data_IF_037876223876
#
_entry.id   IF_037876223876
#
_cell.length_a   1.000
_cell.length_b   1.000
_cell.length_c   1.000
_cell.angle_alpha   90.00
_cell.angle_beta   90.00
_cell.angle_gamma   90.00
#
_symmetry.space_group_name_H-M   'P 1'
#
loop_
_entity.id
_entity.type
_entity.pdbx_description
1 polymer ?
#
# COMPACT_ATOMS: atom_id res chain seq x y z
N UNK A 1 -2.77 14.95 43.84
CA UNK A 1 -4.21 14.52 44.58
C UNK A 1 -5.06 13.56 43.76
N UNK A 2 -5.05 12.09 44.58
CA UNK A 2 -5.91 11.42 43.99
C UNK A 2 -7.32 11.49 43.86
N UNK A 3 -7.97 11.89 42.56
CA UNK A 3 -9.64 12.19 42.93
C UNK A 3 -10.34 10.90 42.27
N UNK A 4 -10.78 9.76 42.96
CA UNK A 4 -11.97 8.62 42.87
C UNK A 4 -12.86 8.55 42.30
N UNK A 5 -13.67 10.49 42.62
CA UNK A 5 -14.86 10.59 41.24
C UNK A 5 -14.84 10.81 40.12
N UNK A 6 -13.43 11.52 39.62
CA UNK A 6 -13.07 11.45 38.18
C UNK A 6 -12.50 10.26 37.47
N UNK A 7 -11.99 9.47 38.25
CA UNK A 7 -11.83 7.64 37.77
C UNK A 7 -13.43 7.60 37.74
N UNK A 8 -14.21 7.51 38.64
CA UNK A 8 -15.60 6.93 38.61
C UNK A 8 -16.55 7.11 37.00
N UNK A 9 -15.73 8.59 36.80
CA UNK A 9 -16.79 9.18 35.86
C UNK A 9 -16.39 8.90 34.68
N UNK A 10 -14.98 8.58 34.45
CA UNK A 10 -14.10 8.68 33.38
C UNK A 10 -14.12 7.16 32.61
N UNK A 11 -14.20 5.95 34.01
CA UNK A 11 -14.90 4.72 33.56
C UNK A 11 -16.21 4.73 32.82
N UNK A 12 -17.30 5.68 33.52
CA UNK A 12 -18.47 5.70 32.96
C UNK A 12 -18.28 6.45 31.71
N UNK A 13 -17.80 7.26 31.05
CA UNK A 13 -17.58 7.62 29.83
C UNK A 13 -17.09 6.77 29.08
N UNK A 14 -16.27 6.14 29.50
CA UNK A 14 -15.29 4.29 28.62
C UNK A 14 -16.29 3.98 28.02
N UNK A 15 -17.20 3.49 28.95
CA UNK A 15 -18.00 2.57 28.99
C UNK A 15 -19.63 3.21 28.02
N UNK A 16 -19.39 4.26 27.88
CA UNK A 16 -20.50 4.85 26.84
C UNK A 16 -19.14 5.41 25.47
N UNK A 17 -18.80 5.27 24.95
CA UNK A 17 -17.97 5.21 24.04
C UNK A 17 -17.80 3.96 23.58
N UNK A 18 -17.40 2.97 24.27
CA UNK A 18 -17.76 1.44 23.78
C UNK A 18 -19.00 1.00 23.25
N UNK A 19 -20.16 1.57 23.93
CA UNK A 19 -21.38 1.25 23.24
C UNK A 19 -21.20 2.03 21.99
N UNK A 20 -21.57 3.18 21.93
CA UNK A 20 -22.06 4.18 20.86
C UNK A 20 -21.02 3.63 19.09
N UNK A 21 -19.62 3.04 20.22
CA UNK A 21 -18.62 2.07 19.08
C UNK A 21 -19.66 0.64 18.42
N UNK A 22 -19.84 0.10 19.44
CA UNK A 22 -20.83 -1.20 19.04
C UNK A 22 -21.53 -0.74 17.82
N UNK A 23 -22.76 0.12 18.17
CA UNK A 23 -23.96 0.42 17.83
C UNK A 23 -23.68 1.10 16.24
N UNK A 24 -22.46 1.69 16.15
CA UNK A 24 -21.85 2.25 14.55
C UNK A 24 -21.46 1.10 13.77
N UNK A 25 -20.71 0.29 14.47
CA UNK A 25 -20.37 -1.29 13.70
C UNK A 25 -21.16 -1.88 13.68
N UNK A 26 -22.35 -2.45 14.37
CA UNK A 26 -23.39 -3.20 14.19
C UNK A 26 -23.92 -2.46 13.00
N UNK A 27 -24.19 -1.19 12.93
CA UNK A 27 -25.01 -0.44 11.73
C UNK A 27 -24.40 -0.25 10.73
N UNK A 28 -22.95 -0.40 10.57
CA UNK A 28 -22.44 -0.14 9.78
C UNK A 28 -22.43 -1.69 8.37
N UNK A 29 -22.47 -2.83 9.49
CA UNK A 29 -22.57 -4.29 8.56
C UNK A 29 -23.92 -4.50 8.57
N UNK A 30 -24.95 -3.90 8.92
CA UNK A 30 -26.22 -4.18 8.38
C UNK A 30 -26.74 -3.18 7.28
N UNK A 31 -26.18 -2.05 7.33
CA UNK A 31 -26.23 -1.29 5.74
C UNK A 31 -26.04 -1.40 5.08
N UNK A 32 -27.02 -1.88 3.39
CA UNK A 32 -26.25 -2.10 2.24
C UNK A 32 -25.56 -0.93 1.49
N UNK A 33 -23.98 -1.74 1.47
CA UNK A 33 -22.97 -1.11 0.90
C UNK A 33 -23.65 -0.05 -0.07
N UNK A 34 -23.76 1.13 -0.07
CA UNK A 34 -24.88 2.07 -1.52
C UNK A 34 -22.90 1.93 -2.06
N UNK A 35 -23.36 1.50 -3.76
CA UNK A 35 -22.58 0.87 -4.58
C UNK A 35 -21.81 2.43 -5.53
N UNK A 36 -22.13 3.43 -4.46
CA UNK A 36 -21.89 4.39 -5.06
C UNK A 36 -19.88 4.97 -4.98
N UNK A 37 -19.59 3.96 -5.65
CA UNK A 37 -19.19 4.25 -7.33
C UNK A 37 -17.62 5.27 -6.86
N UNK A 38 -16.92 5.50 -6.09
CA UNK A 38 -15.68 5.72 -5.73
C UNK A 38 -14.98 4.78 -5.13
N UNK A 39 -13.62 4.17 -5.89
CA UNK A 39 -12.30 3.52 -4.57
C UNK A 39 -12.00 4.06 -3.72
N UNK A 40 -11.87 3.58 -2.71
CA UNK A 40 -11.14 4.19 -1.10
C UNK A 40 -10.43 3.39 -0.53
N UNK A 41 -9.02 3.74 -0.07
CA UNK A 41 -8.22 2.50 0.20
C UNK A 41 -8.60 1.88 1.70
N UNK A 42 -9.01 1.27 1.91
CA UNK A 42 -9.25 0.31 2.99
C UNK A 42 -7.93 -0.35 3.35
N UNK A 43 -6.78 0.19 3.75
CA UNK A 43 -5.86 -0.86 3.55
C UNK A 43 -5.49 -1.73 4.93
N UNK A 44 -4.44 -2.53 4.96
CA UNK A 44 -4.07 -3.50 5.51
C UNK A 44 -2.19 -4.19 5.17
N UNK A 45 -1.38 -3.62 6.74
CA UNK A 45 -0.12 -3.51 6.00
C UNK A 45 0.13 -4.86 7.35
N UNK A 46 1.06 -5.51 6.67
CA UNK A 46 1.97 -7.00 7.40
C UNK A 46 2.84 -6.73 7.35
N UNK A 47 3.79 -6.86 8.67
CA UNK A 47 5.09 -6.56 8.52
C UNK A 47 5.91 -7.02 9.86
N UNK A 48 7.03 -7.68 9.46
CA UNK A 48 7.77 -8.72 10.64
C UNK A 48 8.69 -7.90 11.20
N UNK A 49 9.22 -6.63 10.32
CA UNK A 49 10.26 -5.71 10.75
C UNK A 49 10.02 -4.73 10.81
N UNK A 50 8.99 -4.59 11.93
CA UNK A 50 8.62 -2.94 11.75
C UNK A 50 9.22 -2.07 12.77
N UNK A 51 10.38 -2.73 13.60
CA UNK A 51 11.34 -1.88 14.48
C UNK A 51 12.89 -2.08 13.12
N UNK A 52 12.65 -2.49 12.45
CA UNK A 52 14.10 -2.49 11.96
C UNK A 52 13.70 -1.35 10.85
N UNK A 53 12.78 -1.54 10.05
CA UNK A 53 12.03 -0.39 8.49
C UNK A 53 10.80 0.07 9.19
N UNK A 54 10.72 1.37 8.64
CA UNK A 54 9.61 2.81 9.09
C UNK A 54 8.97 2.18 7.63
N UNK A 55 9.22 1.99 6.75
CA UNK A 55 9.01 2.60 5.37
C UNK A 55 7.49 1.78 4.67
N UNK A 56 7.14 0.72 5.43
CA UNK A 56 5.58 0.35 5.04
C UNK A 56 5.06 0.81 6.14
N UNK A 57 5.22 1.46 7.36
CA UNK A 57 4.44 2.22 8.53
C UNK A 57 4.28 3.35 8.04
N UNK A 58 4.96 4.16 7.70
CA UNK A 58 5.11 5.56 6.71
C UNK A 58 3.98 5.19 5.41
N UNK A 59 4.46 4.48 4.89
CA UNK A 59 3.38 4.33 3.48
C UNK A 59 2.20 4.12 4.25
N UNK A 60 1.65 3.18 4.79
CA UNK A 60 0.15 2.88 5.47
C UNK A 60 -0.23 4.43 6.04
N UNK A 61 0.11 5.02 7.06
CA UNK A 61 0.32 6.49 7.39
C UNK A 61 -0.38 7.45 6.30
N UNK A 62 0.31 7.01 4.97
CA UNK A 62 0.32 8.40 4.20
C UNK A 62 -1.31 8.11 2.99
N UNK A 63 -1.47 6.50 2.83
CA UNK A 63 -2.66 6.11 2.59
C UNK A 63 -3.87 6.58 3.37
N UNK A 64 -3.78 6.48 4.97
CA UNK A 64 -4.81 6.21 5.29
C UNK A 64 -5.13 8.07 6.42
N UNK A 65 -4.35 8.56 6.05
CA UNK A 65 -4.65 9.87 6.55
C UNK A 65 -5.95 10.75 6.30
N UNK A 66 -6.16 10.90 5.15
CA UNK A 66 -7.50 12.21 5.16
C UNK A 66 -8.60 11.08 4.56
N UNK A 67 -8.77 10.21 3.60
CA UNK A 67 -10.15 9.73 2.83
C UNK A 67 -9.16 8.20 3.39
N UNK A 68 -8.83 7.50 3.81
CA UNK A 68 -8.49 5.91 3.47
C UNK A 68 -8.57 5.38 5.09
N UNK A 69 -8.21 3.87 5.11
CA UNK A 69 -8.67 3.20 6.71
C UNK A 69 -7.15 2.88 6.86
N UNK A 70 -6.51 2.58 7.73
CA UNK A 70 -4.99 1.81 7.83
C UNK A 70 -5.14 0.91 9.28
N UNK A 71 -4.87 0.00 8.74
CA UNK A 71 -5.01 -1.06 9.62
C UNK A 71 -3.16 -1.94 9.79
N UNK A 72 -2.59 -1.63 10.64
CA UNK A 72 -0.90 -1.92 10.34
C UNK A 72 -0.63 -3.16 11.88
N UNK A 73 -0.35 -4.76 11.08
CA UNK A 73 -0.54 -5.61 11.79
C UNK A 73 1.20 -6.45 11.45
N UNK A 74 1.50 -6.00 13.36
CA UNK A 74 3.07 -6.54 13.42
C UNK A 74 3.38 -8.18 13.39
N UNK A 75 3.55 -8.60 12.30
CA UNK A 75 3.54 -10.25 12.68
C UNK A 75 4.93 -10.43 13.59
N UNK A 76 4.74 -11.24 14.14
CA UNK A 76 5.47 -12.19 15.45
C UNK A 76 5.63 -13.79 15.10
N UNK A 77 6.50 -14.29 14.50
CA UNK A 77 6.85 -15.30 13.90
C UNK A 77 6.90 -16.92 15.30
N UNK A 78 6.22 -17.28 15.41
CA UNK A 78 5.80 -18.71 16.34
C UNK A 78 4.77 -19.35 16.66
N UNK A 79 4.13 -19.67 17.56
CA UNK A 79 3.06 -20.45 17.85
C UNK A 79 2.40 -19.45 19.16
N UNK A 80 0.99 -19.49 19.10
CA UNK A 80 0.95 -19.35 19.89
C UNK A 80 1.03 -19.68 21.66
N UNK A 81 1.62 -18.99 22.28
CA UNK A 81 2.50 -19.29 24.21
C UNK A 81 1.87 -18.18 24.95
N UNK A 82 2.28 -18.51 26.49
CA UNK A 82 2.68 -16.72 27.39
C UNK A 82 3.37 -16.35 26.83
N UNK A 83 5.28 -16.65 26.25
CA UNK A 83 6.36 -15.83 26.00
C UNK A 83 5.74 -14.54 24.40
N UNK A 84 4.86 -15.78 23.31
CA UNK A 84 4.96 -14.82 22.38
C UNK A 84 3.95 -13.60 22.82
N UNK A 85 2.91 -14.25 23.10
CA UNK A 85 2.05 -13.50 23.90
C UNK A 85 2.25 -12.03 24.48
N UNK A 86 3.68 -12.31 25.27
CA UNK A 86 3.72 -11.00 25.81
C UNK A 86 4.51 -10.39 25.45
N UNK A 87 5.13 -10.77 24.44
CA UNK A 87 6.04 -10.26 23.08
C UNK A 87 5.00 -8.99 22.61
N UNK A 88 3.93 -10.22 21.46
CA UNK A 88 3.01 -9.56 21.13
C UNK A 88 2.52 -8.24 21.89
N UNK A 89 1.88 -8.04 23.44
CA UNK A 89 2.01 -6.92 23.90
C UNK A 89 2.53 -6.24 23.97
N UNK A 90 4.34 -5.66 23.98
CA UNK A 90 4.93 -5.23 24.03
C UNK A 90 5.34 -4.27 23.26
N UNK A 91 5.10 -5.30 21.51
CA UNK A 91 5.27 -4.60 19.94
C UNK A 91 4.41 -3.86 19.92
N UNK A 92 3.04 -4.50 20.23
CA UNK A 92 2.20 -3.35 20.00
C UNK A 92 2.23 -1.88 21.11
N UNK A 93 2.46 -2.02 22.22
CA UNK A 93 2.66 -0.97 22.96
C UNK A 93 4.16 -0.19 22.28
N UNK A 94 4.48 -0.76 21.40
CA UNK A 94 5.68 0.35 21.43
C UNK A 94 5.00 0.69 20.09
N UNK A 95 4.47 -0.02 18.79
CA UNK A 95 4.15 0.48 17.88
C UNK A 95 2.89 1.49 18.21
N UNK A 96 1.98 1.46 19.53
CA UNK A 96 1.31 2.86 19.75
C UNK A 96 1.95 3.94 20.40
N UNK A 97 3.33 4.22 20.62
CA UNK A 97 3.82 4.98 20.94
C UNK A 97 4.45 5.91 19.71
N UNK A 98 4.94 5.23 18.44
CA UNK A 98 5.41 5.61 17.41
C UNK A 98 4.09 6.15 16.34
N UNK A 99 3.18 5.62 16.68
CA UNK A 99 2.06 5.76 15.79
C UNK A 99 1.36 7.67 16.73
N UNK A 100 1.45 7.45 18.10
CA UNK A 100 0.92 9.00 18.89
C UNK A 100 2.51 9.88 18.11
N UNK A 101 3.54 9.65 18.01
CA UNK A 101 4.86 10.04 18.07
C UNK A 101 4.60 10.69 16.62
N UNK A 102 3.96 10.43 15.51
CA UNK A 102 4.06 10.79 14.32
C UNK A 102 2.49 11.32 13.49
N UNK A 103 1.78 11.56 14.83
CA UNK A 103 0.26 11.72 14.37
C UNK A 103 -0.93 10.68 13.64
N UNK A 104 -0.37 9.60 13.64
CA UNK A 104 -0.82 8.46 12.49
C UNK A 104 -2.12 8.19 13.15
N UNK A 105 -3.11 8.17 12.36
CA UNK A 105 -4.25 7.55 12.29
C UNK A 105 -4.73 6.12 11.67
N UNK A 106 -3.69 5.41 11.58
CA UNK A 106 -3.85 3.99 11.38
C UNK A 106 -4.14 3.25 12.69
N UNK A 107 -4.93 2.15 12.94
CA UNK A 107 -5.44 1.32 13.45
C UNK A 107 -4.05 0.19 13.65
N UNK A 108 -3.71 -0.01 15.10
CA UNK A 108 -2.28 -1.02 15.17
C UNK A 108 -2.41 -2.09 15.93
N UNK A 109 -2.34 -3.29 15.31
CA UNK A 109 -2.53 -4.89 16.14
C UNK A 109 -1.13 -5.53 15.92
N UNK A 110 -0.97 -6.60 16.64
CA UNK A 110 0.09 -7.62 16.59
C UNK A 110 -0.87 -9.09 16.56
N UNK A 111 0.02 -9.71 15.09
CA UNK A 111 -0.72 -10.98 14.94
C UNK A 111 0.57 -12.35 14.99
N UNK A 112 0.35 -13.37 16.19
CA UNK A 112 1.58 -14.23 16.35
C UNK A 112 0.88 -15.70 15.47
N UNK A 113 2.06 -15.74 14.70
CA UNK A 113 1.85 -16.67 13.14
C UNK A 113 2.73 -17.58 12.78
N UNK A 114 2.52 -19.00 12.90
CA UNK A 114 4.03 -19.62 12.33
C UNK A 114 4.48 -19.79 11.31
N UNK A 115 3.45 -19.04 10.07
CA UNK A 115 4.26 -18.40 8.73
C UNK A 115 3.55 -17.57 8.15
N UNK A 116 4.04 -16.99 7.14
CA UNK A 116 3.77 -15.43 6.42
C UNK A 116 2.58 -15.97 5.62
N UNK A 117 2.51 -16.90 4.83
CA UNK A 117 0.90 -17.48 4.63
C UNK A 117 -0.22 -17.80 5.45
N UNK A 118 0.49 -18.15 6.22
CA UNK A 118 -1.08 -18.48 7.52
C UNK A 118 -1.23 -17.14 8.05
N UNK A 119 -0.29 -16.10 8.47
CA UNK A 119 -0.58 -14.75 8.68
C UNK A 119 -1.71 -13.96 7.58
N UNK A 120 -1.09 -13.91 6.46
CA UNK A 120 -1.78 -13.15 5.09
C UNK A 120 -3.03 -13.91 4.96
N UNK A 121 -3.58 -15.17 4.96
CA UNK A 121 -4.96 -15.71 5.33
C UNK A 121 -5.82 -15.10 5.85
N UNK A 122 -5.21 -15.06 7.29
CA UNK A 122 -6.10 -14.81 8.36
C UNK A 122 -6.29 -12.92 8.17
N UNK A 123 -5.11 -12.43 8.20
CA UNK A 123 -5.64 -10.94 8.03
C UNK A 123 -6.48 -10.38 6.60
N UNK A 124 -6.52 -11.17 5.36
CA UNK A 124 -7.14 -10.60 3.85
C UNK A 124 -8.64 -11.45 4.57
N UNK A 125 -9.01 -11.97 5.63
CA UNK A 125 -10.24 -12.56 5.64
C UNK A 125 -11.06 -12.05 7.01
N UNK A 126 -10.29 -11.02 7.47
CA UNK A 126 -10.89 -10.24 8.41
C UNK A 126 -11.53 -8.49 8.25
N UNK A 127 -12.52 -8.27 8.80
CA UNK A 127 -13.31 -7.19 7.92
C UNK A 127 -12.35 -5.85 8.52
N UNK A 128 -11.83 -4.71 7.94
CA UNK A 128 -11.54 -3.14 8.54
C UNK A 128 -12.12 -2.88 9.38
N UNK A 129 -11.59 -2.04 10.44
CA UNK A 129 -12.08 -1.17 11.79
C UNK A 129 -13.30 -0.45 11.23
N UNK A 130 -12.88 0.27 9.94
CA UNK A 130 -14.21 0.91 9.26
C UNK A 130 -15.39 0.92 9.07
N UNK A 131 -15.93 -1.13 9.78
CA UNK A 131 -17.16 -1.20 8.95
C UNK A 131 -17.09 -1.89 6.95
N UNK A 132 -15.99 -1.51 6.60
CA UNK A 132 -15.96 -1.61 5.25
C UNK A 132 -15.16 -2.96 5.56
N UNK A 133 -15.01 -3.27 4.71
CA UNK A 133 -14.27 -4.74 4.27
C UNK A 133 -12.26 -4.08 3.70
N UNK A 134 -11.24 -4.54 3.94
CA UNK A 134 -10.54 -4.28 3.60
C UNK A 134 -10.15 -4.99 2.40
N UNK A 135 -9.90 -3.63 1.48
CA UNK A 135 -9.47 -3.73 -0.24
C UNK A 135 -8.09 -3.67 -0.52
N UNK A 136 -7.18 -3.50 0.00
CA UNK A 136 -6.07 -2.86 -0.20
C UNK A 136 -4.61 -3.80 0.86
N UNK A 137 -3.60 -4.48 0.42
CA UNK A 137 -2.53 -5.61 0.75
C UNK A 137 -1.62 -4.88 0.84
N UNK A 138 -1.26 -4.12 1.87
CA UNK A 138 0.69 -4.03 1.84
C UNK A 138 1.36 -4.57 2.30
N UNK A 139 2.61 -5.21 1.58
CA UNK A 139 3.48 -6.00 2.11
C UNK A 139 4.81 -5.22 2.27
N UNK A 140 5.81 -5.47 2.46
CA UNK A 140 7.27 -5.50 2.19
C UNK A 140 8.09 -6.06 1.88
N UNK A 141 9.35 -6.09 1.22
CA UNK A 141 10.99 -6.45 1.37
C UNK A 141 12.01 -5.45 1.18
N UNK A 142 13.27 -5.68 1.75
CA UNK A 142 14.24 -4.93 1.89
C UNK A 142 14.80 -5.43 0.13
N UNK A 143 15.06 -4.40 -0.50
CA UNK A 143 16.02 -4.99 -1.95
C UNK A 143 17.27 -5.33 -1.42
N UNK A 144 17.75 -5.09 -0.73
CA UNK A 144 19.25 -5.39 -0.16
C UNK A 144 19.44 -6.83 0.21
N UNK A 145 18.64 -7.03 1.26
CA UNK A 145 18.27 -8.26 1.54
C UNK A 145 16.67 -8.86 1.23
N UNK A 146 16.44 -9.16 0.34
CA UNK A 146 14.96 -9.74 -0.37
C UNK A 146 14.54 -11.22 0.11
N UNK A 147 14.92 -11.41 1.53
CA UNK A 147 14.68 -12.93 2.30
C UNK A 147 13.65 -13.37 2.29
N UNK A 148 12.30 -12.91 2.97
CA UNK A 148 10.93 -12.26 2.99
C UNK A 148 10.08 -12.61 1.49
N UNK A 149 10.87 -11.90 0.16
CA UNK A 149 9.98 -11.90 -1.00
C UNK A 149 9.75 -12.79 -1.87
N UNK A 150 10.36 -14.49 -1.96
CA UNK A 150 9.60 -15.35 -2.15
C UNK A 150 8.57 -15.86 -1.51
N UNK A 151 8.16 -15.55 0.01
CA UNK A 151 6.75 -15.89 0.57
C UNK A 151 6.16 -15.04 0.22
N UNK A 152 6.19 -13.81 0.06
CA UNK A 152 5.39 -12.34 -0.43
C UNK A 152 4.87 -13.21 -1.81
N UNK A 153 5.36 -13.65 -2.81
CA UNK A 153 5.09 -13.80 -4.40
C UNK A 153 4.51 -15.54 -4.02
N UNK A 154 4.65 -16.60 -3.10
CA UNK A 154 3.87 -17.76 -3.34
C UNK A 154 2.71 -17.35 -2.75
N UNK A 155 2.47 -16.38 -1.97
CA UNK A 155 0.90 -16.14 -1.56
C UNK A 155 0.16 -15.47 -2.75
N UNK A 156 0.90 -14.85 -3.33
CA UNK A 156 0.03 -14.00 -4.28
C UNK A 156 -1.51 -14.55 -5.03
N UNK A 157 -1.68 -16.07 -5.38
CA UNK A 157 -2.91 -16.51 -5.46
C UNK A 157 -3.75 -16.61 -4.49
N UNK A 158 -3.32 -16.93 -3.20
CA UNK A 158 -4.10 -16.78 -2.06
C UNK A 158 -4.70 -15.18 -1.80
N UNK A 159 -3.79 -14.04 -2.09
CA UNK A 159 -4.27 -12.52 -2.39
C UNK A 159 -5.51 -12.27 -2.81
N UNK A 160 -5.23 -12.92 -4.17
CA UNK A 160 -5.88 -12.40 -5.29
C UNK A 160 -7.35 -13.19 -5.04
N UNK A 161 -7.40 -14.68 -4.31
CA UNK A 161 -8.56 -15.10 -4.19
C UNK A 161 -9.91 -14.86 -3.21
N UNK A 162 -9.58 -12.99 -2.99
CA UNK A 162 -10.41 -12.38 -2.04
C UNK A 162 -10.44 -10.77 -2.36
N UNK A 163 -9.79 -10.72 -4.01
CA UNK A 163 -10.30 -9.61 -4.58
C UNK A 163 -9.67 -8.24 -4.20
N UNK A 164 -8.51 -8.64 -3.03
CA UNK A 164 -7.62 -7.30 -2.59
C UNK A 164 -6.50 -6.90 -3.98
N UNK A 165 -6.05 -5.10 -4.28
CA UNK A 165 -5.24 -4.71 -4.89
C UNK A 165 -4.76 -5.14 -3.64
N UNK A 166 -3.30 -5.36 -4.62
CA UNK A 166 -1.77 -5.79 -4.06
C UNK A 166 -0.80 -4.69 -4.03
N UNK A 167 0.13 -4.28 -3.08
CA UNK A 167 0.90 -3.71 -3.29
C UNK A 167 2.45 -4.08 -2.36
N UNK A 168 3.80 -4.37 -3.13
CA UNK A 168 4.52 -4.76 -2.57
C UNK A 168 5.68 -3.32 -2.38
N UNK A 169 5.86 -3.40 -1.52
CA UNK A 169 7.23 -2.10 -1.08
C UNK A 169 8.56 -2.58 -1.44
N UNK A 170 9.30 -2.49 -2.16
CA UNK A 170 10.33 -2.97 -2.37
C UNK A 170 11.24 -1.68 -1.18
N UNK A 171 12.07 -1.95 -0.10
CA UNK A 171 12.55 -0.20 0.52
C UNK A 171 14.42 -0.68 0.51
N UNK A 172 14.95 0.89 0.12
CA UNK A 172 16.18 0.72 0.29
C UNK A 172 16.92 1.91 1.58
N UNK A 173 17.95 1.33 1.67
CA UNK A 173 18.67 2.43 2.41
C UNK A 173 17.91 3.96 2.71
N UNK A 174 18.04 4.10 1.42
CA UNK A 174 17.90 5.92 1.41
C UNK A 174 16.05 6.37 1.34
N UNK A 175 15.33 5.37 1.62
CA UNK A 175 14.13 5.29 2.19
C UNK A 175 13.12 6.18 1.04
N UNK A 176 12.71 7.37 1.29
CA UNK A 176 11.76 7.86 0.87
C UNK A 176 12.44 9.50 0.44
N UNK A 177 13.83 9.58 0.63
CA UNK A 177 14.49 10.89 0.58
C UNK A 177 13.78 12.11 0.95
N UNK A 178 14.15 13.00 0.39
CA UNK A 178 13.18 14.52 0.97
C UNK A 178 12.06 14.69 0.49
N UNK A 179 11.06 13.73 0.34
CA UNK A 179 9.52 13.35 -0.32
C UNK A 179 9.14 14.38 -1.52
N UNK A 180 9.78 14.65 -2.54
CA UNK A 180 9.27 15.48 -3.72
C UNK A 180 9.17 15.14 -4.33
N UNK A 181 9.58 13.68 -4.82
CA UNK A 181 9.38 13.16 -6.42
C UNK A 181 8.70 11.95 -6.12
N UNK A 182 7.41 11.45 -6.53
CA UNK A 182 6.76 10.64 -6.83
C UNK A 182 6.78 9.94 -8.75
N UNK A 183 7.72 8.90 -8.93
CA UNK A 183 7.26 8.83 -10.25
C UNK A 183 6.74 7.25 -10.16
N UNK A 184 5.66 7.82 -11.82
CA UNK A 184 4.78 6.43 -11.94
C UNK A 184 5.55 6.10 -12.88
N UNK A 185 5.26 4.82 -13.40
CA UNK A 185 5.80 4.06 -14.96
C UNK A 185 4.61 3.50 -15.19
N UNK A 186 3.96 3.54 -16.63
CA UNK A 186 2.94 2.82 -17.23
C UNK A 186 3.92 2.41 -18.75
N UNK A 187 3.22 0.71 -18.51
CA UNK A 187 3.51 0.25 -19.65
C UNK A 187 2.64 -0.40 -20.61
N UNK A 188 2.60 0.01 -22.08
CA UNK A 188 1.46 -1.06 -22.60
C UNK A 188 0.42 -2.43 -22.17
N UNK A 189 0.96 -2.85 -20.92
CA UNK A 189 0.54 -3.99 -20.31
C UNK A 189 0.23 -3.76 -19.06
N UNK A 190 0.14 -2.87 -18.79
CA UNK A 190 -0.19 -2.52 -17.31
C UNK A 190 -2.04 -1.46 -17.05
N UNK A 191 -2.01 -1.28 -18.15
CA UNK A 191 -3.01 0.12 -18.00
C UNK A 191 -4.15 -0.19 -16.96
N UNK A 192 -4.37 -1.65 -16.77
CA UNK A 192 -5.07 -2.06 -15.42
C UNK A 192 -5.01 -1.53 -13.82
N UNK A 193 -3.39 -1.65 -13.92
CA UNK A 193 -2.89 -0.93 -12.97
C UNK A 193 -2.91 0.39 -12.66
N UNK A 194 -2.90 0.99 -14.06
CA UNK A 194 -2.17 2.67 -14.14
C UNK A 194 -3.58 3.30 -13.32
N UNK A 195 -4.62 3.19 -12.96
CA UNK A 195 -5.57 3.91 -12.40
C UNK A 195 -5.64 3.95 -10.58
N UNK A 196 -5.17 2.84 -10.00
CA UNK A 196 -4.86 2.17 -8.96
C UNK A 196 -3.20 3.35 -8.62
N UNK A 197 -2.73 2.86 -9.30
CA UNK A 197 -1.13 3.58 -8.70
C UNK A 197 -1.36 5.43 -8.76
N UNK A 198 -1.76 6.27 -9.93
CA UNK A 198 -2.31 7.49 -9.68
C UNK A 198 -3.23 7.92 -8.61
N UNK A 199 -3.99 7.12 -8.52
CA UNK A 199 -4.92 7.08 -7.39
C UNK A 199 -4.14 7.19 -6.21
N UNK A 200 -3.03 5.89 -5.81
CA UNK A 200 -2.13 6.22 -4.82
C UNK A 200 -0.77 7.20 -4.92
N UNK A 201 -0.41 7.41 -5.59
CA UNK A 201 -0.10 8.61 -5.58
C UNK A 201 -0.59 9.89 -5.06
N UNK A 202 -1.51 10.48 -5.78
CA UNK A 202 -2.51 11.18 -5.43
C UNK A 202 -2.23 11.21 -4.40
N UNK A 203 -2.90 10.43 -3.41
CA UNK A 203 -3.00 10.27 -1.85
C UNK A 203 -2.15 10.01 -1.03
N UNK A 204 -0.95 9.69 -1.31
CA UNK A 204 0.42 10.08 -0.88
C UNK A 204 0.56 11.27 -0.90
N UNK A 205 0.79 11.99 -1.77
CA UNK A 205 0.86 13.71 -2.10
C UNK A 205 0.02 14.39 -1.17
N UNK A 206 -1.02 13.69 -1.04
CA UNK A 206 -1.94 14.54 -0.28
C UNK A 206 -1.50 14.57 1.21
N UNK A 207 -0.68 14.04 1.65
CA UNK A 207 -0.05 13.70 3.10
C UNK A 207 0.68 15.00 3.19
N UNK A 208 0.81 15.76 4.35
CA UNK A 208 1.50 17.00 4.97
C UNK A 208 2.97 16.66 4.53
N UNK A 209 3.87 15.34 4.88
CA UNK A 209 4.64 15.18 4.71
C UNK A 209 5.11 15.52 3.07
N UNK A 210 4.72 15.61 2.24
CA UNK A 210 4.18 15.41 0.86
C UNK A 210 4.24 17.40 -0.08
N UNK A 211 3.92 18.11 0.58
CA UNK A 211 3.21 19.18 0.99
C UNK A 211 4.11 19.75 -0.81
N UNK A 212 4.83 19.82 -0.74
CA UNK A 212 5.89 20.76 -2.15
C UNK A 212 6.22 19.35 -2.94
N UNK A 213 5.80 18.18 -2.92
CA UNK A 213 6.11 16.96 -4.02
C UNK A 213 5.17 17.59 -5.01
N UNK A 214 5.88 16.47 -5.84
CA UNK A 214 4.82 16.03 -7.32
C UNK A 214 5.23 14.86 -8.04
N UNK A 215 4.02 14.65 -8.54
CA UNK A 215 4.10 13.04 -9.38
C UNK A 215 4.34 13.54 -11.06
N UNK A 216 5.15 12.71 -11.60
CA UNK A 216 5.77 12.41 -12.69
C UNK A 216 5.35 11.20 -13.15
N UNK A 217 4.64 11.11 -14.57
CA UNK A 217 4.49 10.20 -15.29
C UNK A 217 5.25 9.75 -16.59
N UNK A 218 5.99 8.27 -16.38
CA UNK A 218 6.40 7.73 -17.58
C UNK A 218 5.90 6.87 -18.25
N UNK A 219 5.56 6.69 -19.61
CA UNK A 219 5.02 5.67 -19.93
C UNK A 219 6.14 5.04 -21.36
N UNK A 220 6.29 4.11 -21.32
CA UNK A 220 7.33 3.19 -22.37
C UNK A 220 6.64 2.38 -22.83
N UNK A 221 6.74 2.80 -24.22
CA UNK A 221 6.35 1.84 -25.26
C UNK A 221 7.11 1.33 -26.16
N UNK A 222 7.26 0.29 -26.82
CA UNK A 222 8.03 0.10 -28.10
C UNK A 222 7.92 1.22 -29.28
N UNK A 223 9.03 1.38 -29.92
CA UNK A 223 9.38 2.57 -30.59
C UNK A 223 8.18 2.69 -31.86
N UNK A 224 8.36 1.18 -32.40
CA UNK A 224 7.17 1.34 -33.66
C UNK A 224 5.67 1.67 -33.16
N UNK A 225 5.69 1.41 -31.68
CA UNK A 225 4.05 1.57 -31.17
C UNK A 225 3.65 2.67 -30.61
N UNK A 226 4.84 3.45 -30.18
CA UNK A 226 4.78 4.43 -29.57
C UNK A 226 3.79 5.72 -29.43
N UNK A 227 3.23 6.22 -30.90
CA UNK A 227 2.22 6.95 -31.26
C UNK A 227 1.00 6.35 -30.92
N UNK A 228 0.99 4.72 -31.64
CA UNK A 228 -0.58 4.36 -31.20
C UNK A 228 -0.54 4.73 -29.89
N UNK A 229 0.06 4.34 -28.80
CA UNK A 229 -0.20 3.45 -27.44
C UNK A 229 -0.41 5.27 -26.86
N UNK A 230 0.33 6.19 -27.31
CA UNK A 230 0.29 7.55 -26.95
C UNK A 230 -1.17 7.91 -27.02
N UNK A 231 -2.06 7.83 -28.27
CA UNK A 231 -3.18 8.08 -28.71
C UNK A 231 -4.38 7.03 -27.94
N UNK A 232 -3.90 5.98 -27.91
CA UNK A 232 -4.84 5.28 -26.64
C UNK A 232 -4.73 5.99 -25.28
N UNK A 233 -3.61 5.99 -24.92
CA UNK A 233 -3.44 6.61 -23.54
C UNK A 233 -4.04 8.15 -22.86
N UNK A 234 -3.74 8.97 -24.44
CA UNK A 234 -5.02 10.18 -24.54
C UNK A 234 -6.27 10.15 -24.71
N UNK A 235 -6.68 9.26 -25.19
CA UNK A 235 -7.79 9.13 -25.39
C UNK A 235 -8.81 8.42 -23.94
N UNK A 236 -8.12 7.64 -22.99
CA UNK A 236 -8.12 7.50 -21.91
C UNK A 236 -8.44 8.62 -20.99
N UNK A 237 -7.32 9.43 -20.82
CA UNK A 237 -7.30 11.22 -20.33
C UNK A 237 -8.38 11.50 -20.83
N UNK A 238 -8.70 12.12 -22.08
CA UNK A 238 -10.02 12.92 -22.32
C UNK A 238 -11.27 12.55 -21.94
N UNK A 239 -11.40 11.19 -21.90
CA UNK A 239 -12.56 10.22 -21.46
C UNK A 239 -12.90 10.13 -20.13
N UNK A 240 -11.78 10.86 -19.32
CA UNK A 240 -11.93 11.02 -17.53
C UNK A 240 -11.81 9.88 -17.13
N UNK A 241 -10.86 8.79 -17.77
CA UNK A 241 -10.71 7.42 -17.15
C UNK A 241 -9.92 7.17 -16.64
N UNK A 242 -8.55 7.96 -16.45
CA UNK A 242 -7.23 8.26 -15.98
C UNK A 242 -7.44 9.99 -15.25
N UNK A 243 -7.20 10.18 -14.06
CA UNK A 243 -7.08 11.30 -13.93
C UNK A 243 -5.85 12.13 -13.45
N UNK A 244 -5.47 12.32 -14.73
CA UNK A 244 -3.88 12.90 -14.75
C UNK A 244 -4.45 13.64 -16.41
N UNK A 245 -3.59 15.06 -15.95
CA UNK A 245 -3.42 15.85 -16.94
C UNK A 245 -2.57 15.65 -17.85
N UNK A 246 -2.54 15.48 -19.20
CA UNK A 246 -1.44 15.04 -20.54
C UNK A 246 0.04 15.73 -20.38
N UNK A 247 0.25 16.76 -19.69
CA UNK A 247 1.59 17.55 -19.61
C UNK A 247 2.31 16.82 -18.50
N UNK A 248 1.91 15.92 -17.68
CA UNK A 248 2.43 15.28 -16.32
C UNK A 248 3.35 14.10 -17.33
N UNK A 249 3.20 13.72 -18.37
CA UNK A 249 3.21 12.04 -18.89
C UNK A 249 4.52 13.12 -19.67
N UNK A 250 5.42 11.82 -19.95
CA UNK A 250 6.47 11.58 -20.46
C UNK A 250 6.58 10.70 -21.58
N UNK A 251 6.22 10.43 -22.70
CA UNK A 251 6.71 9.25 -23.53
C UNK A 251 7.82 8.67 -23.78
N UNK A 252 8.42 7.36 -23.78
CA UNK A 252 9.50 6.93 -23.99
C UNK A 252 9.47 6.25 -24.99
N UNK A 253 9.74 6.62 -26.20
CA UNK A 253 10.20 5.43 -27.42
C UNK A 253 11.00 4.47 -26.18
N UNK A 254 11.20 3.06 -26.46
CA UNK A 254 12.13 2.04 -26.36
C UNK A 254 12.49 1.05 -27.29
N UNK A 255 13.80 1.25 -27.74
CA UNK A 255 14.44 0.17 -28.69
C UNK A 255 13.94 -1.09 -27.72
N UNK A 256 13.84 -2.50 -28.61
CA UNK A 256 13.82 -3.83 -28.12
C UNK A 256 14.76 -3.95 -27.60
N UNK A 257 15.96 -3.51 -27.66
CA UNK A 257 17.52 -4.31 -27.15
C UNK A 257 17.40 -3.77 -25.61
N UNK A 258 16.81 -2.61 -25.29
CA UNK A 258 17.06 -1.74 -23.81
C UNK A 258 15.81 -3.02 -22.90
N UNK A 259 16.67 -3.15 -21.94
CA UNK A 259 15.65 -3.72 -20.76
C UNK A 259 14.66 -2.37 -20.29
N UNK A 260 13.58 -2.28 -20.01
CA UNK A 260 12.88 -1.24 -19.43
C UNK A 260 13.31 -0.50 -17.86
N UNK A 261 14.03 -1.82 -17.59
CA UNK A 261 14.35 -1.77 -16.46
C UNK A 261 15.57 -0.71 -15.91
N UNK A 262 16.53 -0.55 -16.97
CA UNK A 262 17.99 0.14 -17.59
C UNK A 262 17.27 1.84 -17.66
N UNK A 263 15.98 2.01 -17.63
CA UNK A 263 15.84 3.00 -18.54
C UNK A 263 14.68 3.97 -17.30
N UNK A 264 14.02 2.86 -16.31
CA UNK A 264 13.37 3.31 -15.65
C UNK A 264 14.89 4.22 -14.14
N UNK A 265 15.67 3.24 -14.21
CA UNK A 265 16.83 3.09 -13.31
C UNK A 265 17.58 4.51 -13.29
N UNK A 266 17.72 4.43 -14.87
CA UNK A 266 18.24 6.25 -15.52
C UNK A 266 17.04 7.33 -14.80
N UNK A 267 15.98 6.90 -15.66
CA UNK A 267 15.03 8.68 -15.24
C UNK A 267 14.31 8.59 -13.94
N UNK A 268 14.28 7.29 -12.87
CA UNK A 268 14.10 7.35 -11.61
C UNK A 268 15.12 7.28 -10.76
N UNK A 269 15.83 7.79 -10.82
CA UNK A 269 17.21 7.22 -10.11
C UNK A 269 17.55 8.34 -8.76
N UNK A 270 16.72 9.70 -8.92
CA UNK A 270 16.55 10.51 -7.88
C UNK A 270 15.56 10.52 -7.02
N UNK A 271 14.44 9.63 -7.79
CA UNK A 271 13.16 9.55 -7.64
C UNK A 271 12.49 9.06 -5.85
N UNK A 272 12.12 9.73 -4.90
CA UNK A 272 11.94 9.60 -3.61
C UNK A 272 10.49 8.33 -3.40
N UNK A 273 9.61 8.30 -4.72
CA UNK A 273 8.92 7.29 -4.71
C UNK A 273 9.13 6.81 -5.88
N UNK A 274 9.12 4.93 -6.20
CA UNK A 274 8.22 5.05 -8.05
C UNK A 274 7.31 4.29 -7.54
N UNK A 275 6.44 4.30 -8.47
CA UNK A 275 5.61 3.25 -8.35
C UNK A 275 6.27 2.67 -10.07
N UNK A 276 5.44 1.42 -9.76
CA UNK A 276 5.31 0.59 -10.93
C UNK A 276 4.03 -0.69 -11.12
N UNK A 277 3.39 -0.68 -12.20
CA UNK A 277 2.58 -1.82 -12.45
C UNK A 277 2.89 -3.07 -12.76
N UNK A 278 2.72 -4.35 -11.69
CA UNK A 278 3.31 -5.78 -12.43
C UNK A 278 2.13 -6.45 -12.52
N UNK A 279 1.93 -7.42 -13.90
CA UNK A 279 0.75 -8.53 -14.19
C UNK A 279 0.84 -9.89 -13.01
N UNK A 280 0.08 -10.47 -12.73
CA UNK A 280 -0.26 -11.47 -12.52
C UNK A 280 0.22 -12.80 -13.12
N UNK A 281 0.33 -12.72 -14.04
CA UNK A 281 0.70 -13.28 -14.76
C UNK A 281 2.22 -13.89 -15.35
N UNK A 282 3.04 -12.71 -15.51
CA UNK A 282 4.43 -12.14 -15.08
C UNK A 282 4.82 -12.55 -13.98
N UNK A 283 4.47 -12.29 -12.36
CA UNK A 283 4.81 -13.08 -11.06
C UNK A 283 4.68 -14.47 -11.00
N UNK A 284 3.53 -15.06 -11.61
CA UNK A 284 3.43 -16.50 -11.82
C UNK A 284 4.38 -17.13 -12.36
N UNK A 285 5.14 -16.43 -13.41
CA UNK A 285 5.58 -17.29 -14.59
C UNK A 285 7.45 -16.86 -13.87
N UNK A 286 7.91 -15.95 -13.39
CA UNK A 286 8.81 -15.47 -13.50
C UNK A 286 9.27 -15.08 -11.81
N UNK A 287 8.08 -15.27 -11.16
CA UNK A 287 8.70 -15.30 -9.47
C UNK A 287 8.98 -13.70 -9.05
N UNK A 288 10.00 -14.14 -7.76
CA UNK A 288 10.64 -12.91 -7.20
C UNK A 288 11.67 -12.31 -8.41
N UNK A 289 11.83 -12.52 -9.05
CA UNK A 289 12.76 -11.49 -10.63
C UNK A 289 11.91 -11.10 -11.28
N UNK A 290 11.02 -10.70 -11.00
CA UNK A 290 9.79 -9.09 -11.35
C UNK A 290 10.26 -8.03 -10.61
N UNK A 291 10.11 -8.22 -9.25
CA UNK A 291 10.72 -7.05 -8.46
C UNK A 291 12.14 -7.50 -8.33
N UNK A 292 12.82 -7.78 -8.70
CA UNK A 292 14.68 -7.25 -9.12
C UNK A 292 15.02 -6.29 -9.66
N UNK A 293 16.29 -5.67 -9.52
CA UNK A 293 16.89 -5.00 -10.52
C UNK A 293 16.59 -3.92 -10.76
N UNK A 294 15.81 -3.28 -9.22
CA UNK A 294 15.37 -1.73 -8.71
C UNK A 294 16.26 -1.34 -7.89
N UNK A 295 17.50 -2.00 -7.43
CA UNK A 295 18.49 -1.60 -6.37
C UNK A 295 18.83 -0.32 -6.71
N UNK A 296 19.12 0.09 -7.89
CA UNK A 296 19.67 1.84 -8.25
C UNK A 296 18.93 2.83 -7.72
N UNK A 297 17.40 2.25 -7.64
CA UNK A 297 16.56 3.71 -7.47
C UNK A 297 16.13 3.56 -5.90
N UNK A 298 15.25 4.79 -5.33
CA UNK A 298 14.70 4.43 -3.77
C UNK A 298 13.66 3.51 -3.92
N UNK A 299 12.86 3.84 -3.07
CA UNK A 299 11.76 2.74 -2.33
C UNK A 299 11.10 2.95 -3.86
N UNK A 300 10.67 1.40 -4.16
CA UNK A 300 10.15 1.11 -5.10
C UNK A 300 8.15 0.52 -4.57
N UNK A 301 7.55 1.05 -5.01
CA UNK A 301 5.77 0.45 -4.57
C UNK A 301 5.49 -0.16 -5.91
N UNK A 302 5.73 -1.73 -6.48
CA UNK A 302 4.70 -2.87 -6.98
C UNK A 302 3.58 -2.77 -6.85
N UNK A 303 2.91 -2.50 -7.91
CA UNK A 303 1.06 -2.46 -7.54
C UNK A 303 0.21 -3.54 -8.67
N UNK A 304 -0.63 -4.12 -8.38
CA UNK A 304 -1.28 -5.20 -8.57
C UNK A 304 -2.73 -4.58 -8.96
N UNK A 305 -3.56 -4.41 -9.47
CA UNK A 305 -4.77 -3.97 -9.10
C UNK A 305 -5.91 -5.62 -9.02
N UNK A 306 -6.41 -5.69 -8.31
CA UNK A 306 -7.67 -6.58 -8.23
C UNK A 306 -8.31 -6.96 -9.64
N UNK A 307 -9.15 -5.39 -10.04
CA UNK A 307 -9.34 -5.67 -11.42
C UNK A 307 -9.35 -4.09 -11.40
N UNK A 308 -10.01 -3.55 -12.45
CA UNK A 308 -9.34 -2.27 -13.15
C UNK A 308 -10.71 -0.96 -12.29
N UNK A 309 -9.96 -0.26 -11.61
CA UNK A 309 -10.54 0.73 -10.79
C UNK A 309 -10.84 1.86 -11.49
N UNK A 310 -12.89 2.09 -11.91
CA UNK A 310 -12.97 3.16 -12.48
C UNK A 310 -13.46 4.05 -11.79
N UNK A 311 -12.83 5.21 -12.29
CA UNK A 311 -12.99 6.35 -11.72
C UNK A 311 -14.61 7.13 -12.36
N UNK A 312 -15.27 7.51 -11.41
CA UNK A 312 -16.85 8.28 -12.31
C UNK A 312 -16.64 9.51 -11.75
#
# INVERSE_FOLDING_TARGET
RYNPEKKNLAVIFQGVIFQVSRQLQVFLQKTEKEQTASWRPSAVCISEHSFDRLAAFDMLRWISQRYGFGTYIHKITGYLSKSTHQEAKKSKDRLIKMAEASDSNIYIDTLISPSYTSAVAQVIQLPGISGTENNLLLTEFSKMNPDNLEDIVDNFKLIKSVDFDLVILGTTERGYGLKQSIHIWITSNDYENANLMILLAYIILGHREWKDGYIKIFAIYPEENAEEEWGRLHSLIEAGQLPIAPHNIEVIPRKPDIDPREIIAEKSKDADLTIIGFREEVARHEGAAVFKGYESIGNTLFVNASEQIKIK
#
